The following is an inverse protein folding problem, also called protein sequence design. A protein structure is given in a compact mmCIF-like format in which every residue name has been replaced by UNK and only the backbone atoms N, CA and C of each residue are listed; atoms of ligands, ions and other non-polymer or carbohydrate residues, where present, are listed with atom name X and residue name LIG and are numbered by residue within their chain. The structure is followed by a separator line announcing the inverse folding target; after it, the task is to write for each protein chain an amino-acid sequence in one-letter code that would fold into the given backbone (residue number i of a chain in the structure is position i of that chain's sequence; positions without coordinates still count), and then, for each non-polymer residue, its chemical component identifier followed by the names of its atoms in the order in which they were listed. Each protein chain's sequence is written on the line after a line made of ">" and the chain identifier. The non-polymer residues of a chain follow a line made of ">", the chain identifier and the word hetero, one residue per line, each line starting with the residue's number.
data_IF_609168981454
#
_entry.id   IF_609168981454
#
_cell.length_a   1.000
_cell.length_b   1.000
_cell.length_c   1.000
_cell.angle_alpha   90.00
_cell.angle_beta   90.00
_cell.angle_gamma   90.00
#
_symmetry.space_group_name_H-M   'P 1'
#
loop_
_entity.id
_entity.type
_entity.pdbx_description
1 polymer ?
#
# COMPACT_ATOMS: atom_id res chain seq x y z
N UNK A 1 -7.27 -20.31 20.55
CA UNK A 1 -7.89 -19.12 21.45
C UNK A 1 -7.23 -17.71 20.80
N UNK A 2 -8.91 -17.24 20.05
CA UNK A 2 -9.56 -15.90 19.27
C UNK A 2 -8.82 -15.11 19.95
N UNK A 3 -8.03 -14.01 19.66
CA UNK A 3 -7.80 -12.65 20.12
C UNK A 3 -8.44 -12.21 18.99
N UNK A 4 -10.37 -11.57 19.43
CA UNK A 4 -10.46 -10.17 18.98
C UNK A 4 -9.58 -9.32 18.66
N UNK A 5 -9.07 -8.69 17.81
CA UNK A 5 -8.25 -7.26 17.74
C UNK A 5 -9.53 -6.46 17.77
N UNK A 6 -9.50 -5.84 19.11
CA UNK A 6 -10.70 -4.53 18.90
C UNK A 6 -9.72 -3.67 18.58
N UNK A 7 -10.55 -2.99 17.79
CA UNK A 7 -9.92 -1.85 17.08
C UNK A 7 -10.69 -0.13 17.75
N UNK A 8 -10.19 0.35 18.51
CA UNK A 8 -10.10 1.14 19.22
C UNK A 8 -9.90 2.63 18.42
N UNK A 9 -10.77 3.26 17.70
CA UNK A 9 -10.30 4.40 16.83
C UNK A 9 -9.67 5.81 17.97
N UNK A 10 -8.51 5.56 18.14
CA UNK A 10 -7.82 6.88 18.66
C UNK A 10 -8.30 8.25 18.14
N UNK A 11 -9.24 8.83 18.67
CA UNK A 11 -9.43 10.23 18.19
C UNK A 11 -8.88 11.32 18.65
N UNK A 12 -7.42 11.61 18.14
CA UNK A 12 -6.44 12.63 18.44
C UNK A 12 -7.42 14.08 17.74
N UNK A 13 -7.61 15.53 19.06
CA UNK A 13 -7.90 16.17 18.70
C UNK A 13 -7.02 16.93 17.22
N UNK A 14 -7.46 17.70 16.46
CA UNK A 14 -7.33 18.43 15.44
C UNK A 14 -6.60 19.72 15.93
N UNK A 15 -5.16 19.49 15.35
CA UNK A 15 -4.71 20.73 15.51
C UNK A 15 -4.46 21.80 14.28
N UNK A 16 -4.46 22.41 14.10
CA UNK A 16 -5.24 23.28 12.98
C UNK A 16 -3.06 23.41 12.20
N UNK A 17 -2.96 22.94 11.30
CA UNK A 17 -1.54 23.03 10.77
C UNK A 17 -2.00 23.59 9.30
N UNK A 18 -1.89 24.98 9.02
CA UNK A 18 -1.55 25.52 7.44
C UNK A 18 -0.37 24.49 6.37
N UNK A 19 -0.89 23.90 6.31
CA UNK A 19 0.18 22.56 5.09
C UNK A 19 -1.35 21.99 4.03
N UNK A 20 -0.89 22.42 2.92
CA UNK A 20 -1.89 21.80 1.47
C UNK A 20 -3.32 20.81 1.94
N UNK A 21 -4.11 21.82 1.72
CA UNK A 21 -5.57 21.72 1.61
C UNK A 21 -5.63 20.92 0.30
N UNK A 22 -4.91 19.91 -0.36
CA UNK A 22 -5.98 18.56 -0.81
C UNK A 22 -7.08 18.79 -0.25
N UNK A 23 -8.38 18.82 -1.17
CA UNK A 23 -9.99 19.27 -1.29
C UNK A 23 -10.57 17.69 -0.54
N UNK A 24 -10.28 17.26 0.56
CA UNK A 24 -10.68 15.79 0.70
C UNK A 24 -11.60 17.03 1.83
N UNK A 25 -12.41 17.50 2.06
CA UNK A 25 -12.53 17.92 3.70
C UNK A 25 -13.63 17.24 4.53
N UNK A 26 -14.27 15.98 3.95
CA UNK A 26 -15.21 15.15 4.35
C UNK A 26 -14.38 13.29 4.54
N UNK A 27 -13.11 13.76 4.43
CA UNK A 27 -12.75 12.53 4.87
C UNK A 27 -10.86 12.74 6.00
N UNK A 28 -10.64 11.97 6.37
CA UNK A 28 -9.26 11.54 7.36
C UNK A 28 -8.44 11.21 7.45
N UNK A 29 -6.97 10.74 7.46
CA UNK A 29 -5.88 9.82 7.05
C UNK A 29 -6.11 9.21 8.49
N UNK A 30 -6.30 8.10 8.45
CA UNK A 30 -6.00 6.91 9.63
C UNK A 30 -5.33 6.16 9.51
N UNK A 31 -4.71 5.59 10.45
CA UNK A 31 -3.58 4.21 10.58
C UNK A 31 -4.03 3.41 11.42
N UNK A 32 -4.41 1.60 10.71
CA UNK A 32 -4.49 0.64 11.64
C UNK A 32 -3.14 0.41 11.36
N UNK A 33 -2.46 -0.09 13.16
CA UNK A 33 -1.20 -0.38 13.56
C UNK A 33 -1.00 -1.97 13.70
N UNK A 34 -0.13 -2.52 13.08
CA UNK A 34 -0.32 -4.07 13.20
C UNK A 34 0.54 -4.67 14.74
N UNK A 35 1.24 -5.65 14.58
CA UNK A 35 1.69 -6.33 15.51
C UNK A 35 2.73 -5.53 15.80
N UNK A 36 3.68 -4.80 14.99
CA UNK A 36 4.82 -3.75 15.22
C UNK A 36 3.90 -2.21 15.28
N UNK A 37 5.17 -1.25 15.88
CA UNK A 37 4.10 -0.24 15.82
C UNK A 37 4.60 0.50 14.51
N UNK A 38 5.60 -0.01 14.14
CA UNK A 38 6.55 0.56 12.44
C UNK A 38 5.27 -0.36 11.25
N UNK A 39 4.30 -1.50 11.04
CA UNK A 39 3.41 -1.84 10.18
C UNK A 39 2.21 -0.94 10.53
N UNK A 40 1.97 0.18 10.21
CA UNK A 40 0.57 1.63 9.61
C UNK A 40 0.44 0.84 8.34
N UNK A 41 -0.83 0.71 8.50
CA UNK A 41 -1.69 0.29 7.01
C UNK A 41 -2.45 2.08 7.12
N UNK A 42 -2.62 2.77 5.99
CA UNK A 42 -3.42 3.66 5.57
C UNK A 42 -4.89 3.59 5.46
N UNK A 43 -5.36 3.84 6.35
CA UNK A 43 -6.89 4.05 6.10
C UNK A 43 -7.18 5.44 5.80
N UNK A 44 -8.92 5.69 5.00
CA UNK A 44 -9.01 7.07 4.88
C UNK A 44 -10.61 6.67 5.55
N UNK A 45 -10.87 7.30 6.67
CA UNK A 45 -12.36 7.71 6.93
C UNK A 45 -13.10 8.57 6.37
N UNK A 46 -14.28 8.08 5.60
CA UNK A 46 -15.45 9.23 4.95
C UNK A 46 -16.15 9.38 5.59
N UNK A 47 -16.50 10.69 5.93
CA UNK A 47 -17.26 11.20 6.99
C UNK A 47 -18.81 11.36 6.32
N UNK A 48 -19.92 10.79 6.62
CA UNK A 48 -21.31 10.37 5.64
C UNK A 48 -22.44 11.23 6.49
N UNK A 49 -22.75 12.32 5.65
CA UNK A 49 -24.11 13.31 6.05
C UNK A 49 -25.13 12.55 7.05
N UNK A 50 -25.49 12.98 8.00
CA UNK A 50 -26.69 12.01 8.55
C UNK A 50 -27.88 11.29 7.65
N UNK A 51 -28.48 10.16 8.18
CA UNK A 51 -29.71 9.58 7.53
C UNK A 51 -30.68 10.42 7.61
N UNK A 52 -31.88 11.64 6.79
CA UNK A 52 -32.71 12.05 7.08
C UNK A 52 -34.01 11.55 8.13
N UNK A 53 -34.90 12.50 8.79
CA UNK A 53 -35.98 11.82 9.69
C UNK A 53 -36.74 10.93 8.59
N UNK A 54 -37.25 11.43 7.34
CA UNK A 54 -37.79 10.70 6.99
C UNK A 54 -37.61 9.49 5.95
N UNK A 55 -36.21 9.16 6.63
CA UNK A 55 -35.59 8.10 6.02
C UNK A 55 -34.94 7.27 7.09
N UNK A 56 -36.10 7.35 8.43
CA UNK A 56 -35.49 6.58 9.64
C UNK A 56 -34.36 7.37 10.44
N UNK A 57 -33.97 8.40 10.03
CA UNK A 57 -33.34 8.86 11.43
C UNK A 57 -31.86 7.96 11.97
N UNK A 58 -30.65 8.53 11.58
CA UNK A 58 -29.49 7.54 11.96
C UNK A 58 -28.25 8.63 11.97
N UNK A 59 -27.46 8.25 12.64
CA UNK A 59 -25.98 9.17 12.45
C UNK A 59 -25.33 7.59 11.37
N UNK A 60 -24.40 8.11 10.45
CA UNK A 60 -23.68 7.12 9.85
C UNK A 60 -22.22 7.02 10.03
N UNK A 61 -21.75 5.48 10.61
CA UNK A 61 -20.49 5.50 10.56
C UNK A 61 -19.89 6.24 9.79
N UNK A 62 -18.57 6.43 9.78
CA UNK A 62 -17.74 6.67 8.65
C UNK A 62 -17.40 5.18 7.80
N UNK A 63 -16.69 5.55 6.34
CA UNK A 63 -16.83 4.83 5.63
C UNK A 63 -15.15 4.49 5.77
N UNK A 64 -14.69 3.31 6.08
CA UNK A 64 -13.22 3.26 5.97
C UNK A 64 -12.74 2.36 4.94
N UNK A 65 -11.82 2.91 3.94
CA UNK A 65 -11.22 2.26 2.52
C UNK A 65 -9.94 2.43 2.87
N UNK A 66 -8.72 1.44 1.88
CA UNK A 66 -7.63 1.70 1.72
C UNK A 66 -6.80 3.27 1.52
N UNK A 67 -6.12 3.60 2.36
CA UNK A 67 -5.95 5.54 1.70
C UNK A 67 -4.71 5.07 0.37
N UNK A 68 -4.65 5.23 -0.78
CA UNK A 68 -4.11 5.42 -1.62
C UNK A 68 -3.14 6.20 -2.28
N UNK A 69 -3.28 7.48 -1.38
CA UNK A 69 -2.77 8.54 -1.63
C UNK A 69 -1.19 8.49 -0.80
N UNK A 70 -0.90 7.91 -0.45
CA UNK A 70 0.67 7.37 0.21
C UNK A 70 0.90 8.67 1.41
N UNK A 71 2.09 9.30 1.01
CA UNK A 71 2.32 10.51 1.61
C UNK A 71 2.09 11.61 1.37
N UNK A 72 1.25 11.66 0.19
CA UNK A 72 0.74 13.44 0.09
C UNK A 72 -0.17 13.78 0.57
N UNK A 73 -0.98 12.71 1.40
CA UNK A 73 -2.46 13.78 2.17
C UNK A 73 -1.67 13.29 3.72
N UNK A 74 -0.54 12.76 4.29
CA UNK A 74 -0.13 13.31 5.65
C UNK A 74 0.07 14.17 5.90
N UNK A 75 -0.12 14.49 7.15
CA UNK A 75 -0.41 16.13 7.81
C UNK A 75 1.40 15.55 8.28
N UNK A 76 2.04 14.06 9.36
CA UNK A 76 3.06 14.13 9.82
C UNK A 76 4.56 14.11 8.74
N UNK A 77 4.12 13.85 7.57
CA UNK A 77 5.28 13.81 6.37
C UNK A 77 5.23 15.25 5.42
N UNK A 78 6.80 15.74 5.51
CA UNK A 78 6.87 16.54 4.69
C UNK A 78 7.55 15.71 3.42
N UNK A 79 6.94 16.22 2.15
CA UNK A 79 7.98 15.71 0.81
C UNK A 79 8.40 16.85 0.53
N UNK A 80 9.74 16.22 0.12
CA UNK A 80 11.08 16.87 -0.45
C UNK A 80 10.87 16.11 -1.73
N UNK A 81 10.86 16.71 -3.14
CA UNK A 81 10.57 16.08 -4.31
C UNK A 81 12.28 15.14 -5.00
N UNK A 82 12.75 16.10 -4.19
CA UNK A 82 14.65 15.72 -4.56
C UNK A 82 15.17 14.39 -4.07
N UNK A 83 14.42 14.08 -2.58
CA UNK A 83 14.67 13.07 -1.83
C UNK A 83 13.58 11.64 -2.22
N UNK A 84 12.41 12.22 -3.02
CA UNK A 84 11.22 11.67 -2.97
C UNK A 84 10.66 10.80 -1.75
N UNK A 85 9.84 9.86 -1.88
CA UNK A 85 9.26 9.12 -1.00
C UNK A 85 9.96 8.54 0.25
N UNK A 86 9.16 8.94 1.33
CA UNK A 86 10.06 8.32 2.36
C UNK A 86 9.91 6.71 2.71
N UNK A 87 10.64 6.09 3.15
CA UNK A 87 10.98 4.40 2.74
C UNK A 87 10.56 3.71 4.00
N UNK A 88 9.00 3.73 3.79
CA UNK A 88 8.02 3.15 4.85
C UNK A 88 8.53 1.36 5.02
N UNK A 89 9.33 1.08 4.34
CA UNK A 89 9.81 -0.70 4.09
C UNK A 89 11.76 -0.97 4.46
N UNK A 90 12.12 0.05 4.66
CA UNK A 90 13.80 0.43 5.12
C UNK A 90 13.93 -0.32 6.26
N UNK A 91 13.59 -0.17 7.40
CA UNK A 91 13.51 -0.50 9.09
C UNK A 91 12.95 -2.27 8.65
N UNK A 92 12.04 -3.09 8.33
CA UNK A 92 11.99 -4.37 7.60
C UNK A 92 12.84 -4.50 6.73
N UNK A 93 13.17 -4.48 6.24
CA UNK A 93 14.04 -4.89 5.45
C UNK A 93 15.75 -4.82 5.96
N UNK A 94 16.09 -3.75 6.73
CA UNK A 94 17.31 -4.07 7.58
C UNK A 94 17.48 -5.04 8.70
N UNK A 95 16.02 -4.85 9.35
CA UNK A 95 15.45 -5.80 10.54
C UNK A 95 15.86 -7.69 10.07
N UNK A 96 16.01 -7.82 8.51
CA UNK A 96 16.03 -8.97 8.00
C UNK A 96 17.56 -9.42 7.71
N UNK A 97 18.31 -8.68 7.95
CA UNK A 97 19.96 -8.62 8.04
C UNK A 97 20.26 -9.64 6.99
N UNK A 98 19.98 -10.11 5.86
CA UNK A 98 20.06 -10.59 4.42
C UNK A 98 20.44 -9.71 3.26
N UNK A 99 20.29 -8.51 3.78
CA UNK A 99 20.82 -7.37 2.22
C UNK A 99 22.10 -7.07 2.44
N UNK A 100 22.83 -6.53 1.94
CA UNK A 100 23.75 -5.54 1.45
C UNK A 100 23.40 -4.02 1.24
N UNK A 101 23.76 -3.09 1.69
CA UNK A 101 23.75 -1.59 0.37
C UNK A 101 25.30 -1.74 -0.23
N UNK A 102 25.14 -1.06 -1.62
CA UNK A 102 25.85 -1.36 -2.67
C UNK A 102 26.67 0.20 -2.27
N UNK A 103 28.27 0.28 -2.72
CA UNK A 103 28.61 1.65 -2.49
C UNK A 103 28.51 2.86 -4.14
N UNK A 104 27.89 1.64 -5.10
CA UNK A 104 27.43 2.83 -6.12
C UNK A 104 26.35 2.00 -7.30
N UNK A 105 26.09 2.29 -8.55
CA UNK A 105 25.03 1.69 -9.01
C UNK A 105 26.15 0.32 -9.60
N UNK A 106 25.07 -0.65 -9.77
CA UNK A 106 26.23 -1.75 -10.20
C UNK A 106 25.40 -2.50 -11.84
N UNK A 107 24.67 -2.01 -12.41
CA UNK A 107 23.96 -2.16 -13.50
C UNK A 107 24.79 -1.49 -14.23
N UNK A 108 24.85 -2.44 -15.76
CA UNK A 108 26.12 -1.01 -16.73
C UNK A 108 24.93 0.06 -17.64
N UNK A 109 23.70 0.04 -17.33
CA UNK A 109 22.89 0.98 -17.56
C UNK A 109 22.99 2.37 -16.27
N UNK A 110 23.23 1.84 -14.96
CA UNK A 110 23.03 2.97 -14.34
C UNK A 110 24.85 3.70 -14.58
N UNK A 111 25.22 2.56 -14.67
CA UNK A 111 27.09 3.19 -14.99
C UNK A 111 27.61 4.01 -15.69
N UNK A 112 26.46 4.05 -16.90
CA UNK A 112 26.79 4.53 -18.15
C UNK A 112 25.47 5.99 -18.01
N UNK A 113 24.47 6.36 -17.57
CA UNK A 113 24.37 7.26 -17.57
C UNK A 113 24.52 7.74 -16.04
N UNK A 114 25.09 7.55 -15.40
CA UNK A 114 26.11 8.28 -14.68
C UNK A 114 27.19 9.02 -14.95
N UNK A 115 27.81 8.19 -15.93
CA UNK A 115 28.76 8.91 -16.72
C UNK A 115 28.60 9.40 -17.87
N UNK A 116 27.36 9.67 -18.24
CA UNK A 116 27.03 10.95 -19.17
C UNK A 116 26.86 12.08 -18.63
N UNK A 117 27.32 13.15 -19.22
CA UNK A 117 27.45 14.43 -18.21
C UNK A 117 26.12 15.42 -18.71
N UNK A 118 25.65 15.04 -20.11
CA UNK A 118 24.56 15.61 -20.72
C UNK A 118 23.28 15.97 -19.42
N UNK A 119 23.57 14.62 -18.61
CA UNK A 119 22.24 14.37 -17.79
C UNK A 119 22.34 14.74 -16.46
N UNK A 120 23.57 15.77 -15.90
CA UNK A 120 23.47 16.17 -15.12
C UNK A 120 22.53 16.87 -14.33
N UNK A 121 21.75 17.80 -15.39
CA UNK A 121 21.02 18.89 -14.69
C UNK A 121 19.61 18.26 -14.29
N UNK A 122 19.35 16.94 -14.70
CA UNK A 122 17.76 16.45 -14.85
C UNK A 122 18.33 14.98 -13.63
N UNK A 123 19.74 14.66 -12.84
CA UNK A 123 19.96 14.18 -12.01
C UNK A 123 19.63 14.64 -10.26
N UNK A 124 18.77 13.76 -9.70
CA UNK A 124 18.96 14.06 -8.46
C UNK A 124 19.98 13.71 -7.47
N UNK A 125 20.55 13.97 -6.84
CA UNK A 125 22.12 14.19 -6.12
C UNK A 125 21.58 12.81 -4.87
N UNK A 126 19.92 12.69 -4.20
CA UNK A 126 19.72 12.02 -3.22
C UNK A 126 19.33 10.77 -3.53
N UNK A 127 19.81 9.78 -4.90
CA UNK A 127 19.22 9.32 -4.95
C UNK A 127 20.06 7.97 -3.46
N UNK A 128 18.93 6.88 -3.21
CA UNK A 128 19.55 5.91 -2.82
C UNK A 128 20.11 4.98 -3.14
N UNK A 129 21.14 4.72 -2.66
CA UNK A 129 22.49 3.55 -2.85
C UNK A 129 21.61 2.06 -3.65
N UNK A 130 21.62 1.38 -4.68
CA UNK A 130 20.61 -0.14 -4.44
C UNK A 130 21.43 -1.13 -3.70
N UNK A 131 20.50 -2.04 -3.25
CA UNK A 131 20.84 -2.84 -1.66
C UNK A 131 21.38 -4.30 -2.86
N UNK A 132 21.40 -5.23 -2.55
CA UNK A 132 21.28 -6.74 -3.00
C UNK A 132 21.78 -7.48 -1.62
N UNK A 133 20.84 -9.18 -1.91
CA UNK A 133 20.86 -9.75 -1.22
C UNK A 133 22.44 -10.01 -0.95
N UNK A 134 22.80 -10.55 0.52
CA UNK A 134 23.82 -11.22 0.69
C UNK A 134 24.28 -12.16 0.01
N UNK A 135 25.67 -12.34 0.17
CA UNK A 135 25.96 -13.92 -0.80
C UNK A 135 25.39 -15.27 -0.22
N UNK A 136 24.62 -15.69 -1.51
CA UNK A 136 23.61 -17.06 -0.57
C UNK A 136 22.39 -16.99 0.35
N UNK A 137 22.43 -15.77 0.06
CA UNK A 137 20.73 -14.96 0.37
C UNK A 137 19.74 -15.07 -0.35
N UNK A 138 18.20 -15.22 -0.11
CA UNK A 138 17.92 -14.63 -1.25
C UNK A 138 16.57 -13.76 0.14
N UNK A 139 15.92 -13.39 -0.88
CA UNK A 139 15.06 -12.22 -0.38
C UNK A 139 13.85 -11.79 -1.04
N UNK A 140 13.52 -12.70 -1.44
CA UNK A 140 11.84 -12.89 -2.18
C UNK A 140 11.19 -13.26 -1.49
N UNK A 141 10.01 -12.64 -1.36
CA UNK A 141 8.82 -12.68 -0.79
C UNK A 141 7.88 -14.38 -0.60
N UNK A 142 8.62 -14.81 -1.75
CA UNK A 142 8.11 -16.76 -1.79
C UNK A 142 8.93 -17.59 -1.03
N UNK A 143 10.57 -16.87 -1.09
CA UNK A 143 11.65 -17.77 0.01
C UNK A 143 10.86 -17.14 1.32
N UNK A 144 10.75 -16.04 2.23
CA UNK A 144 10.27 -16.31 3.34
C UNK A 144 9.39 -17.12 3.84
N UNK A 145 8.16 -17.25 2.73
CA UNK A 145 6.93 -17.81 2.63
C UNK A 145 6.93 -18.91 3.07
N UNK A 146 7.72 -20.02 2.15
CA UNK A 146 8.78 -21.61 2.17
C UNK A 146 9.67 -21.76 2.92
N UNK A 147 9.74 -20.69 4.10
CA UNK A 147 10.80 -21.02 5.18
C UNK A 147 9.44 -20.80 6.41
N UNK A 148 8.68 -20.83 6.43
CA UNK A 148 7.49 -20.48 6.72
C UNK A 148 7.69 -18.85 7.70
N UNK A 149 8.73 -18.10 7.34
CA UNK A 149 8.30 -16.61 7.94
C UNK A 149 7.39 -16.48 7.43
N UNK A 150 6.11 -15.10 8.33
CA UNK A 150 5.63 -14.28 8.15
C UNK A 150 6.25 -12.65 8.37
N UNK A 151 6.21 -11.92 6.94
CA UNK A 151 6.96 -10.66 6.64
C UNK A 151 5.88 -9.87 7.37
N UNK A 152 6.61 -8.59 7.83
CA UNK A 152 5.91 -7.31 7.84
C UNK A 152 5.03 -7.24 6.92
N UNK A 153 5.43 -6.97 5.55
CA UNK A 153 4.75 -7.23 4.03
C UNK A 153 3.79 -8.15 4.34
N UNK A 154 3.72 -8.81 4.89
CA UNK A 154 2.33 -10.35 4.80
C UNK A 154 1.74 -9.44 5.75
N UNK A 155 1.77 -9.29 6.81
CA UNK A 155 0.88 -8.77 7.60
C UNK A 155 0.21 -7.27 7.59
N UNK A 156 1.10 -6.44 6.85
CA UNK A 156 0.45 -5.63 5.95
C UNK A 156 -0.48 -5.42 5.17
N UNK A 157 -0.43 -6.35 4.39
CA UNK A 157 -1.56 -7.26 3.58
C UNK A 157 -2.84 -7.38 3.99
N UNK A 158 -2.34 -8.64 5.16
CA UNK A 158 -3.65 -9.13 5.67
C UNK A 158 -4.63 -8.00 6.06
N UNK A 159 -3.71 -6.68 6.74
CA UNK A 159 -5.15 -5.97 7.62
C UNK A 159 -5.40 -4.87 6.09
N UNK A 160 -4.82 -4.58 5.10
CA UNK A 160 -5.24 -4.15 3.93
C UNK A 160 -6.14 -4.79 3.65
N UNK A 161 -6.57 -6.14 3.41
CA UNK A 161 -7.29 -7.33 2.66
C UNK A 161 -8.57 -7.20 3.12
N UNK A 162 -8.68 -6.96 4.62
CA UNK A 162 -9.92 -7.15 5.68
C UNK A 162 -10.83 -5.89 5.96
N UNK A 163 -9.82 -4.22 5.74
CA UNK A 163 -10.50 -3.11 6.10
C UNK A 163 -11.95 -3.62 4.97
N UNK A 164 -11.71 -3.72 3.42
CA UNK A 164 -13.15 -3.97 2.57
C UNK A 164 -14.60 -4.97 3.25
N UNK A 165 -13.70 -6.28 4.13
CA UNK A 165 -14.70 -7.14 4.10
C UNK A 165 -14.95 -6.70 5.80
N UNK A 166 -14.98 -6.31 6.54
CA UNK A 166 -15.27 -5.72 7.69
C UNK A 166 -16.46 -5.06 7.27
N UNK A 167 -16.71 -3.95 6.52
CA UNK A 167 -17.66 -2.97 5.99
C UNK A 167 -18.69 -3.68 4.91
N UNK A 168 -18.53 -4.51 3.89
CA UNK A 168 -19.44 -5.21 3.03
C UNK A 168 -20.17 -6.44 3.86
N UNK A 169 -19.83 -7.01 5.44
CA UNK A 169 -20.53 -7.72 6.02
C UNK A 169 -21.89 -6.78 6.80
N UNK A 170 -22.57 -6.01 5.97
CA UNK A 170 -23.71 -5.78 5.82
C UNK A 170 -24.65 -7.44 5.62
N UNK A 171 -25.32 -8.01 6.39
CA UNK A 171 -25.70 -9.20 5.75
C UNK A 171 -26.69 -9.18 4.46
N UNK A 172 -27.80 -7.68 4.81
CA UNK A 172 -28.73 -7.79 3.87
C UNK A 172 -28.08 -7.44 2.24
N UNK A 173 -26.48 -6.67 2.33
CA UNK A 173 -25.71 -6.87 1.18
C UNK A 173 -25.62 -8.34 0.01
N UNK A 174 -24.77 -9.09 1.84
CA UNK A 174 -24.72 -10.28 0.87
C UNK A 174 -25.34 -11.17 0.60
N UNK A 175 -26.95 -11.27 1.53
CA UNK A 175 -28.03 -11.97 0.83
C UNK A 175 -28.14 -11.57 -0.66
N UNK A 176 -28.38 -10.37 -0.76
CA UNK A 176 -28.56 -9.78 -2.39
C UNK A 176 -27.83 -9.98 -3.49
N UNK A 177 -26.22 -9.94 -3.12
CA UNK A 177 -25.36 -10.13 -3.97
C UNK A 177 -24.32 -11.30 -3.62
N UNK A 178 -24.55 -12.66 -3.47
CA UNK A 178 -24.14 -13.49 -3.53
C UNK A 178 -22.81 -13.46 -4.38
N UNK A 179 -22.36 -13.17 -5.55
CA UNK A 179 -21.43 -13.41 -6.51
C UNK A 179 -21.36 -14.35 -7.08
N UNK A 180 -20.70 -15.02 -7.92
CA UNK A 180 -19.76 -15.92 -8.31
C UNK A 180 -18.54 -16.16 -7.76
N UNK A 181 -18.07 -16.79 -6.72
CA UNK A 181 -16.59 -17.50 -6.06
C UNK A 181 -15.47 -17.35 -7.55
N UNK A 182 -15.47 -18.06 -8.79
CA UNK A 182 -15.40 -18.30 -10.08
C UNK A 182 -13.86 -18.95 -9.29
N UNK A 183 -13.94 -19.93 -8.18
CA UNK A 183 -12.68 -21.11 -7.70
C UNK A 183 -11.93 -20.24 -6.71
N UNK A 184 -12.33 -18.76 -6.16
CA UNK A 184 -11.78 -18.17 -4.95
C UNK A 184 -12.32 -18.98 -3.90
N UNK A 185 -10.95 -19.17 -2.81
CA UNK A 185 -11.77 -20.03 -1.47
C UNK A 185 -11.46 -18.71 -0.67
N UNK A 186 -11.90 -17.88 -0.35
CA UNK A 186 -11.60 -16.86 0.65
C UNK A 186 -11.75 -16.68 1.96
N UNK A 187 -11.03 -16.99 2.76
CA UNK A 187 -11.35 -17.16 4.77
C UNK A 187 -12.52 -16.03 4.72
N UNK A 188 -12.77 -16.02 6.15
CA UNK A 188 -13.61 -14.73 6.20
C UNK A 188 -12.76 -14.02 6.44
N UNK A 189 -11.73 -14.24 7.61
CA UNK A 189 -10.86 -13.05 7.75
C UNK A 189 -9.69 -13.33 7.00
N UNK A 190 -9.10 -12.45 6.13
CA UNK A 190 -7.57 -12.73 5.92
C UNK A 190 -6.30 -12.40 6.81
N UNK A 191 -5.83 -13.92 7.56
CA UNK A 191 -4.44 -13.64 8.49
C UNK A 191 -3.33 -13.68 7.48
N UNK A 192 -2.64 -13.03 7.83
CA UNK A 192 -0.58 -13.06 8.11
C UNK A 192 -0.11 -14.74 7.06
N UNK A 193 -0.79 -15.50 7.86
CA UNK A 193 -0.62 -16.79 7.95
C UNK A 193 -1.35 -17.64 6.05
N UNK A 194 -2.26 -16.68 6.47
CA UNK A 194 -2.97 -17.30 4.91
C UNK A 194 -2.51 -16.31 3.98
N UNK A 195 -1.65 -14.99 3.77
CA UNK A 195 -0.90 -14.42 2.93
C UNK A 195 -0.04 -15.14 2.55
N UNK A 196 0.76 -15.78 4.17
CA UNK A 196 2.33 -16.57 3.79
C UNK A 196 1.84 -17.58 3.13
N UNK A 197 0.62 -18.72 2.98
CA UNK A 197 0.44 -19.62 2.37
C UNK A 197 -0.21 -19.95 1.30
N UNK A 198 -0.34 -18.26 0.70
CA UNK A 198 -0.91 -18.21 -0.48
C UNK A 198 0.27 -17.96 -1.51
N UNK A 199 1.62 -17.10 -1.08
CA UNK A 199 2.10 -17.07 -1.56
C UNK A 199 3.37 -17.94 -1.83
N UNK A 200 3.35 -18.81 -0.46
CA UNK A 200 4.52 -20.34 -0.03
C UNK A 200 3.83 -21.43 -2.00
N UNK A 201 2.57 -21.18 -2.04
CA UNK A 201 1.96 -22.17 -3.03
C UNK A 201 2.23 -21.92 -4.32
N UNK A 202 2.37 -20.61 -4.45
CA UNK A 202 2.49 -19.90 -5.81
C UNK A 202 1.33 -19.63 -6.67
N UNK A 203 0.22 -19.31 -5.27
CA UNK A 203 -0.91 -18.51 -5.98
C UNK A 203 -0.98 -17.58 -5.90
N UNK A 204 -0.17 -16.72 -4.98
CA UNK A 204 -0.09 -15.22 -5.00
C UNK A 204 1.27 -14.37 -4.85
N UNK A 205 1.30 -13.14 -5.32
CA UNK A 205 2.71 -12.55 -5.16
C UNK A 205 2.59 -11.32 -4.64
N UNK A 206 3.35 -10.97 -4.19
CA UNK A 206 3.91 -9.74 -3.39
C UNK A 206 5.26 -8.93 -3.93
N UNK A 207 4.41 -7.91 -5.04
CA UNK A 207 5.44 -6.96 -6.23
C UNK A 207 6.21 -6.45 -5.63
N UNK A 208 6.77 -6.78 -3.96
CA UNK A 208 7.99 -5.31 -3.79
C UNK A 208 8.96 -5.64 -3.60
N UNK A 209 9.83 -4.76 -4.28
CA UNK A 209 11.72 -4.64 -4.15
C UNK A 209 12.31 -4.10 -3.41
N UNK A 210 13.26 -4.65 -2.90
CA UNK A 210 14.45 -4.16 -1.78
C UNK A 210 14.46 -2.93 -2.25
N UNK A 211 14.74 -2.34 -3.46
CA UNK A 211 15.57 -0.95 -3.67
C UNK A 211 14.18 0.30 -4.25
N UNK A 212 13.07 -0.63 -3.68
CA UNK A 212 11.85 0.38 -3.34
C UNK A 212 11.58 0.45 -2.17
N UNK A 213 12.05 1.01 -1.03
CA UNK A 213 11.25 0.93 -0.04
C UNK A 213 10.21 1.40 0.28
N UNK A 214 9.84 2.91 -0.55
CA UNK A 214 8.76 3.46 -0.67
C UNK A 214 7.34 2.62 -0.79
N UNK A 215 7.63 1.80 -1.56
CA UNK A 215 6.26 1.31 -1.85
C UNK A 215 5.16 0.49 -0.75
N UNK A 216 4.16 1.30 -0.84
CA UNK A 216 3.40 0.36 0.15
C UNK A 216 3.08 -1.70 -0.23
N UNK A 217 3.01 -2.40 0.55
CA UNK A 217 3.01 -3.34 0.25
C UNK A 217 1.08 -3.86 -0.36
N UNK A 218 1.12 -4.74 -1.42
CA UNK A 218 -0.05 -5.58 -1.97
C UNK A 218 0.06 -6.91 -2.38
N UNK A 219 -0.63 -7.18 -2.59
CA UNK A 219 -0.50 -8.67 -3.21
C UNK A 219 -1.53 -8.66 -4.70
N UNK A 220 -0.99 -9.79 -5.08
CA UNK A 220 -1.83 -10.30 -6.49
C UNK A 220 -2.02 -11.67 -6.68
N UNK A 221 -3.38 -11.58 -6.72
CA UNK A 221 -3.74 -13.38 -6.23
C UNK A 221 -5.37 -13.49 -6.34
N UNK A 222 -6.05 -15.05 -6.54
CA UNK A 222 -7.22 -14.78 -7.03
C UNK A 222 -7.95 -14.84 -6.06
N UNK A 223 -7.48 -15.06 -4.33
CA UNK A 223 -8.23 -14.94 -3.21
C UNK A 223 -8.07 -13.43 -2.67
N UNK A 224 -7.46 -12.42 -3.25
CA UNK A 224 -7.47 -11.22 -2.74
C UNK A 224 -7.90 -10.25 -3.42
N UNK A 225 -8.39 -8.74 -3.09
CA UNK A 225 -8.77 -7.48 -4.08
C UNK A 225 -8.25 -7.40 -5.39
N UNK A 226 -9.05 -7.56 -6.39
CA UNK A 226 -8.41 -7.07 -7.55
C UNK A 226 -7.40 -6.03 -7.57
N UNK A 227 -6.92 -6.90 -8.65
CA UNK A 227 -5.50 -5.28 -9.11
C UNK A 227 -6.17 -4.89 -10.27
N UNK A 228 -6.30 -3.43 -9.95
CA UNK A 228 -6.63 -2.59 -11.47
C UNK A 228 -5.03 -2.08 -12.00
N UNK A 229 -5.12 -2.18 -13.65
CA UNK A 229 -3.98 -1.40 -14.16
C UNK A 229 -5.06 -0.58 -15.25
N UNK A 230 -4.39 0.77 -14.58
CA UNK A 230 -4.85 1.66 -15.33
C UNK A 230 -3.52 2.19 -16.45
N UNK A 231 -3.33 2.14 -17.94
CA UNK A 231 -2.50 2.95 -18.55
C UNK A 231 -2.93 4.33 -18.67
N UNK A 232 -1.73 5.09 -18.13
CA UNK A 232 -1.52 6.78 -18.85
C UNK A 232 -0.11 7.04 -19.65
N UNK A 233 -0.04 7.51 -20.59
CA UNK A 233 1.06 7.97 -21.37
C UNK A 233 0.59 8.05 -22.59
N UNK A 234 1.52 8.02 -23.66
CA UNK A 234 1.58 8.29 -25.60
C UNK A 234 1.16 6.90 -25.36
N UNK A 235 0.06 7.24 -26.52
CA UNK A 235 0.14 6.20 -27.33
C UNK A 235 0.19 6.11 -28.98
N UNK A 236 0.47 4.79 -29.51
CA UNK A 236 0.53 4.74 -30.72
C UNK A 236 -0.32 5.53 -31.74
N UNK A 237 -1.48 5.86 -31.34
CA UNK A 237 -2.84 6.96 -32.07
C UNK A 237 -2.48 8.19 -31.57
N UNK A 238 -1.80 8.87 -30.76
CA UNK A 238 -1.44 10.04 -30.55
C UNK A 238 -1.93 10.35 -28.78
N UNK A 239 -1.54 11.13 -28.53
CA UNK A 239 -2.49 11.73 -27.24
C UNK A 239 -1.68 12.87 -27.00
N UNK A 240 -2.28 14.24 -26.16
CA UNK A 240 -1.32 14.91 -25.49
C UNK A 240 -1.03 15.06 -24.16
N UNK A 241 -0.90 16.16 -23.86
CA UNK A 241 -0.31 16.46 -22.06
C UNK A 241 -1.62 16.57 -21.43
N UNK A 242 -2.23 17.18 -22.09
CA UNK A 242 -3.84 17.74 -21.60
C UNK A 242 -5.03 16.77 -21.25
N UNK A 243 -5.00 15.68 -22.44
CA UNK A 243 -5.32 14.47 -22.53
C UNK A 243 -4.95 13.51 -21.71
N UNK A 244 -3.62 13.08 -21.25
CA UNK A 244 -3.12 12.33 -20.52
C UNK A 244 -3.19 13.11 -18.54
N UNK A 245 -3.59 14.31 -18.59
CA UNK A 245 -3.47 14.59 -17.36
C UNK A 245 -5.08 14.42 -16.86
N UNK A 246 -6.08 14.65 -18.13
CA UNK A 246 -7.45 14.55 -17.85
C UNK A 246 -8.31 13.08 -17.46
N UNK A 247 -7.27 11.90 -18.47
CA UNK A 247 -7.16 10.75 -17.73
C UNK A 247 -6.51 10.69 -16.27
N UNK A 248 -5.53 11.29 -15.91
CA UNK A 248 -4.98 11.18 -14.62
C UNK A 248 -6.42 11.09 -13.73
N UNK A 249 -6.76 12.34 -14.26
CA UNK A 249 -8.35 13.19 -12.62
C UNK A 249 -9.32 11.91 -12.76
N UNK A 250 -9.51 11.35 -13.83
CA UNK A 250 -10.30 10.41 -13.77
C UNK A 250 -9.95 8.80 -12.66
#
# INVERSE_FOLDING_TARGET
>A
MNQHITITPCLSAATESTSHQFAFPNSQKNYVVGSQANIRVPMRAIHLADTPEHLGCGKNEPVLVYDTSGAYTDPEVSIDLQQGLPALRAAWIDARGDTEQLDAQSSAYGKERLANTDLDNIRFEHLRLPRRAQAGKNVTQMHYAKQGIITPEMEFIAIRENMHRYQVRNEVLQQQHTGQPLGALIPADITPEFVRLEVASGRAIIPNNINHPETEPMIIGRNFLVKVNANIGNSALGSSIDEEVAKMTW
#
